data_IF_664296580409
#
_entry.id   IF_664296580409
#
_cell.length_a   1.000
_cell.length_b   1.000
_cell.length_c   1.000
_cell.angle_alpha   90.00
_cell.angle_beta   90.00
_cell.angle_gamma   90.00
#
_symmetry.space_group_name_H-M   'P 1'
#
loop_
_entity.id
_entity.type
_entity.pdbx_description
1 polymer ?
#
# COMPACT_ATOMS: atom_id res chain seq x y z
N UNK A 1 19.96 5.16 14.58
CA UNK A 1 18.98 3.98 14.98
C UNK A 1 17.72 4.75 14.82
N UNK A 2 16.91 4.87 14.23
CA UNK A 2 14.92 5.17 14.33
C UNK A 2 15.27 4.65 15.80
N UNK A 3 14.40 5.24 17.03
CA UNK A 3 14.38 4.62 18.75
C UNK A 3 13.20 3.43 18.61
N UNK A 4 11.94 3.71 17.59
CA UNK A 4 10.93 3.39 17.25
C UNK A 4 10.04 2.93 16.08
N UNK A 5 10.84 1.69 15.40
CA UNK A 5 10.14 0.75 14.51
C UNK A 5 8.98 -0.09 15.04
N UNK A 6 8.12 -0.15 14.32
CA UNK A 6 6.75 -0.65 14.84
C UNK A 6 6.17 -1.23 13.58
N UNK A 7 5.69 -2.67 13.51
CA UNK A 7 5.13 -2.95 12.58
C UNK A 7 3.40 -2.39 12.98
N UNK A 8 2.21 -2.36 12.59
CA UNK A 8 1.21 -2.01 12.57
C UNK A 8 0.46 -3.06 11.73
N UNK A 9 0.77 -3.49 10.63
CA UNK A 9 -0.07 -4.47 9.88
C UNK A 9 0.53 -5.14 8.64
N UNK A 10 0.51 -6.52 8.59
CA UNK A 10 1.26 -6.99 7.81
C UNK A 10 0.05 -8.12 6.70
N UNK A 11 -0.05 -7.97 5.87
CA UNK A 11 -1.08 -8.83 4.60
C UNK A 11 -0.69 -9.32 4.36
N UNK A 12 -1.27 -10.72 3.49
CA UNK A 12 -1.09 -11.58 2.75
C UNK A 12 -0.97 -11.30 1.59
N UNK A 13 0.35 -11.31 0.76
CA UNK A 13 0.24 -11.37 -0.93
C UNK A 13 -0.17 -12.50 -1.17
N UNK A 14 -0.58 -12.59 -2.13
CA UNK A 14 -0.74 -13.96 -2.94
C UNK A 14 0.10 -13.74 -4.56
N UNK A 15 0.81 -13.21 -4.69
CA UNK A 15 1.59 -12.86 -5.66
C UNK A 15 2.77 -14.20 -5.68
N UNK A 16 3.31 -14.66 -6.92
CA UNK A 16 4.60 -15.40 -7.29
C UNK A 16 5.60 -15.39 -6.52
N UNK A 17 6.42 -15.84 -5.46
CA UNK A 17 7.45 -15.48 -4.66
C UNK A 17 9.16 -14.99 -5.62
N UNK A 18 8.28 -15.50 -7.62
CA UNK A 18 9.28 -15.73 -8.20
C UNK A 18 9.13 -15.10 -9.30
N UNK A 19 8.01 -13.45 -9.07
CA UNK A 19 7.48 -13.00 -10.12
C UNK A 19 8.54 -12.54 -10.13
N UNK A 20 8.71 -12.13 -12.11
CA UNK A 20 9.33 -11.40 -13.13
C UNK A 20 9.28 -10.23 -13.46
N UNK A 21 7.69 -10.08 -13.09
CA UNK A 21 7.05 -8.55 -14.13
C UNK A 21 7.83 -7.50 -13.49
N UNK A 22 7.98 -6.67 -14.60
CA UNK A 22 8.93 -5.20 -14.40
C UNK A 22 8.22 -4.41 -12.86
N UNK A 23 6.82 -4.55 -12.83
CA UNK A 23 6.44 -3.41 -12.09
C UNK A 23 6.14 -4.14 -10.64
N UNK A 24 6.29 -5.42 -10.41
CA UNK A 24 6.40 -6.28 -8.86
C UNK A 24 7.55 -6.59 -8.56
N UNK A 25 8.82 -5.59 -9.28
CA UNK A 25 9.99 -6.57 -9.10
C UNK A 25 11.00 -5.29 -8.54
N UNK A 26 12.28 -5.61 -8.16
CA UNK A 26 12.84 -4.79 -7.39
C UNK A 26 12.50 -3.97 -7.05
N UNK A 27 12.84 -2.32 -7.61
CA UNK A 27 12.38 -1.20 -6.82
C UNK A 27 10.93 -0.99 -6.90
N UNK A 28 10.05 -1.99 -7.51
CA UNK A 28 8.49 -1.85 -7.50
C UNK A 28 8.43 -3.49 -6.84
N UNK A 29 9.29 -3.91 -5.91
CA UNK A 29 8.62 -5.13 -5.26
C UNK A 29 7.25 -4.82 -4.26
N UNK A 30 6.38 -4.97 -4.21
CA UNK A 30 5.12 -4.72 -3.12
C UNK A 30 5.76 -4.44 -1.68
N UNK A 31 4.91 -4.00 -1.19
CA UNK A 31 5.50 -3.65 0.45
C UNK A 31 3.74 -4.06 1.16
N UNK A 32 4.37 -5.16 1.74
CA UNK A 32 2.89 -5.90 2.41
C UNK A 32 3.02 -5.66 4.09
N UNK A 33 3.73 -4.71 4.55
CA UNK A 33 3.51 -4.24 5.70
C UNK A 33 3.66 -2.80 5.97
N UNK A 34 2.48 -2.58 7.37
CA UNK A 34 2.23 -1.05 7.68
C UNK A 34 3.14 -1.06 8.94
N UNK A 35 4.09 0.03 8.39
CA UNK A 35 4.76 0.50 9.23
C UNK A 35 4.94 1.95 10.20
N UNK A 36 5.23 2.19 11.33
CA UNK A 36 5.52 3.31 12.61
C UNK A 36 6.97 3.53 12.45
N UNK A 37 7.58 4.31 11.92
CA UNK A 37 8.52 4.90 12.58
C UNK A 37 9.22 6.50 12.98
N UNK A 38 9.51 6.45 14.14
CA UNK A 38 9.81 7.88 14.80
C UNK A 38 10.97 7.95 15.28
N UNK A 39 11.58 9.09 15.39
CA UNK A 39 12.74 9.92 15.35
C UNK A 39 13.89 9.09 13.71
N UNK A 40 13.28 9.69 12.96
CA UNK A 40 14.18 8.99 11.80
C UNK A 40 15.46 9.98 11.56
N UNK A 41 16.66 9.74 11.19
CA UNK A 41 17.91 9.77 11.76
C UNK A 41 18.22 10.21 9.77
N UNK A 42 18.50 12.10 9.79
CA UNK A 42 18.83 12.02 8.34
C UNK A 42 20.57 11.13 8.11
N UNK A 43 20.15 10.98 7.10
CA UNK A 43 21.37 10.05 6.01
C UNK A 43 22.82 10.89 6.10
N UNK A 44 22.48 12.39 5.86
CA UNK A 44 23.77 13.17 5.39
C UNK A 44 22.65 14.71 5.73
N UNK A 45 23.88 15.46 6.44
CA UNK A 45 23.26 16.74 6.77
C UNK A 45 21.97 17.02 8.46
N UNK A 46 21.39 17.93 8.40
CA UNK A 46 20.62 17.89 9.04
C UNK A 46 19.35 18.69 9.13
N UNK A 47 17.90 17.89 9.28
CA UNK A 47 16.15 18.43 9.24
C UNK A 47 16.49 19.60 9.48
N UNK A 48 15.74 20.81 8.68
CA UNK A 48 15.83 22.46 9.09
C UNK A 48 14.80 22.41 10.46
N UNK A 49 15.05 22.87 11.08
CA UNK A 49 13.93 23.36 12.16
C UNK A 49 12.74 23.84 12.38
N UNK A 50 12.38 24.98 10.82
CA UNK A 50 11.66 25.64 10.18
C UNK A 50 10.79 24.78 9.25
N UNK A 51 11.39 23.75 9.33
CA UNK A 51 10.49 22.76 8.00
C UNK A 51 9.11 21.97 9.23
N UNK A 52 8.05 22.87 9.37
CA UNK A 52 7.24 22.00 9.71
C UNK A 52 5.86 21.62 8.82
N UNK A 53 6.10 20.37 8.57
CA UNK A 53 4.20 19.96 7.90
C UNK A 53 4.69 18.08 7.37
N UNK A 54 3.99 17.76 6.25
CA UNK A 54 3.99 16.35 5.70
C UNK A 54 4.42 16.26 4.34
N UNK A 55 5.21 15.32 3.71
CA UNK A 55 5.36 15.16 2.71
C UNK A 55 4.20 13.65 2.43
N UNK A 56 3.35 13.50 1.50
CA UNK A 56 2.25 12.72 1.07
C UNK A 56 2.78 12.08 0.05
N UNK A 57 2.70 10.61 -0.31
CA UNK A 57 3.09 9.78 -1.80
C UNK A 57 1.61 8.83 -1.60
N UNK A 58 1.23 8.61 -2.81
CA UNK A 58 0.15 7.16 -2.57
C UNK A 58 1.12 6.25 -3.97
N UNK A 59 1.33 5.04 -3.83
CA UNK A 59 2.27 3.90 -4.41
C UNK A 59 0.85 3.09 -4.84
N UNK A 60 1.47 2.34 -5.86
CA UNK A 60 0.31 0.97 -6.87
C UNK A 60 1.46 0.09 -5.51
N UNK A 61 0.80 -1.04 -5.05
CA UNK A 61 1.19 -1.83 -4.10
C UNK A 61 0.29 -3.18 -3.84
N UNK A 62 0.02 -4.11 -5.05
CA UNK A 62 -0.78 -5.03 -5.62
C UNK A 62 -0.45 -6.42 -4.36
N UNK A 63 -1.18 -6.79 -3.42
CA UNK A 63 -1.56 -7.99 -2.86
C UNK A 63 -1.91 -9.18 -3.59
N UNK A 64 -2.55 -9.02 -4.64
CA UNK A 64 -2.97 -10.19 -5.39
C UNK A 64 -2.46 -10.16 -6.97
N UNK A 65 -2.44 -11.10 -7.52
CA UNK A 65 -2.45 -10.95 -9.05
C UNK A 65 -3.67 -10.53 -9.98
N UNK A 66 -3.49 -9.33 -10.89
CA UNK A 66 -4.73 -9.89 -12.03
C UNK A 66 -5.17 -10.81 -12.67
N UNK A 67 -6.36 -10.74 -12.83
CA UNK A 67 -6.72 -11.99 -13.94
C UNK A 67 -6.13 -12.64 -14.85
N UNK A 68 -5.80 -11.47 -15.40
CA UNK A 68 -5.01 -11.46 -17.13
C UNK A 68 -3.88 -11.03 -16.98
N UNK A 69 -4.01 -9.67 -17.27
CA UNK A 69 -3.03 -8.75 -17.31
C UNK A 69 -2.63 -7.85 -16.26
N UNK A 70 -1.92 -7.50 -15.93
CA UNK A 70 -1.68 -6.59 -14.41
C UNK A 70 -1.14 -5.51 -15.30
N UNK A 71 -1.66 -4.25 -14.83
CA UNK A 71 -1.60 -2.86 -15.27
C UNK A 71 -1.18 -2.33 -14.25
N UNK A 72 0.06 -1.65 -13.84
CA UNK A 72 0.60 -0.66 -12.63
C UNK A 72 -0.57 0.23 -11.90
N UNK A 73 -1.64 0.59 -12.69
CA UNK A 73 -2.78 1.32 -11.95
C UNK A 73 -3.72 0.39 -11.44
N UNK A 74 -3.35 -0.86 -11.72
CA UNK A 74 -4.76 -1.77 -10.83
C UNK A 74 -4.22 -2.23 -9.47
N UNK A 75 -2.72 -1.99 -9.13
CA UNK A 75 -2.17 -2.27 -7.91
C UNK A 75 -3.13 -1.31 -6.81
N UNK A 76 -3.36 -2.07 -5.42
CA UNK A 76 -3.68 -1.63 -4.13
C UNK A 76 -3.05 -0.31 -3.51
N UNK A 77 -3.82 0.93 -3.36
CA UNK A 77 -3.15 2.02 -2.91
C UNK A 77 -2.50 1.85 -1.47
N UNK A 78 -1.48 2.47 -1.74
CA UNK A 78 -0.60 2.54 -0.30
C UNK A 78 -0.53 3.85 -0.55
N UNK A 79 -0.66 4.74 1.14
CA UNK A 79 0.10 6.26 1.26
C UNK A 79 1.55 5.71 2.40
N UNK A 80 1.96 6.52 1.90
CA UNK A 80 3.61 6.74 2.51
C UNK A 80 3.76 8.08 3.11
N UNK A 81 3.88 8.78 4.60
CA UNK A 81 4.28 9.54 4.78
C UNK A 81 5.56 9.89 5.57
N UNK A 82 5.87 11.02 5.60
CA UNK A 82 7.16 11.49 6.34
C UNK A 82 6.79 13.19 6.54
N UNK A 83 6.61 12.88 8.11
CA UNK A 83 6.08 14.03 8.83
C UNK A 83 7.61 14.77 9.48
N UNK A 84 7.64 16.29 9.11
CA UNK A 84 8.81 16.64 9.87
C UNK A 84 8.39 18.07 11.04
N UNK A 85 9.06 18.02 12.06
CA UNK A 85 9.07 19.02 12.96
C UNK A 85 10.34 19.50 13.37
N UNK A 86 10.35 20.29 14.42
CA UNK A 86 11.10 21.09 15.24
C UNK A 86 12.65 19.94 15.15
N UNK A 87 13.23 20.30 13.51
CA UNK A 87 14.19 19.31 13.34
C UNK A 87 14.14 17.83 13.30
N UNK A 88 12.91 17.15 13.35
CA UNK A 88 12.74 15.27 13.56
C UNK A 88 11.66 15.38 12.53
N UNK A 89 11.56 13.78 11.87
CA UNK A 89 10.94 13.16 10.92
C UNK A 89 10.63 12.27 11.68
N UNK A 90 9.23 11.64 11.12
CA UNK A 90 8.91 10.32 11.29
C UNK A 90 8.61 9.71 9.95
N UNK A 91 8.34 8.67 10.19
CA UNK A 91 7.84 7.89 8.43
C UNK A 91 6.33 6.60 8.97
N UNK A 92 5.32 6.73 8.58
CA UNK A 92 4.39 6.08 8.05
C UNK A 92 3.38 5.24 7.12
N UNK A 93 3.34 4.31 6.61
CA UNK A 93 2.44 3.93 5.62
C UNK A 93 1.56 3.25 5.97
N UNK A 94 0.32 2.96 5.06
CA UNK A 94 -1.03 2.48 5.22
C UNK A 94 -1.55 2.07 4.09
N UNK A 95 -2.10 0.86 3.79
CA UNK A 95 -3.03 0.73 2.41
C UNK A 95 -4.40 1.50 3.25
N UNK A 96 -4.74 1.86 1.50
CA UNK A 96 -5.69 2.78 1.32
C UNK A 96 -6.78 1.67 1.39
N UNK A 97 -8.20 1.27 2.46
CA UNK A 97 -8.99 0.67 2.83
C UNK A 97 -9.83 0.42 1.75
N UNK A 98 -10.23 0.47 0.27
CA UNK A 98 -11.28 0.15 -0.66
C UNK A 98 -11.90 -0.56 -0.11
N UNK A 99 -12.98 -0.77 -0.73
CA UNK A 99 -13.95 -1.82 -0.92
C UNK A 99 -13.12 -3.00 -1.52
N UNK A 100 -12.92 -2.87 -2.46
CA UNK A 100 -11.94 -4.02 -3.11
C UNK A 100 -11.20 -4.80 -2.47
N UNK A 101 -10.05 -3.69 -1.74
CA UNK A 101 -8.85 -4.06 -0.95
C UNK A 101 -9.43 -5.24 0.06
N UNK A 102 -10.20 -4.50 1.15
CA UNK A 102 -11.09 -4.84 1.71
C UNK A 102 -11.40 -6.69 1.69
N UNK A 103 -12.14 -6.52 0.34
CA UNK A 103 -13.09 -7.96 -0.23
C UNK A 103 -11.59 -8.89 -0.69
N UNK A 104 -11.06 -8.53 -1.20
CA UNK A 104 -9.82 -9.38 -1.71
C UNK A 104 -8.88 -9.75 -0.91
N UNK A 105 -8.48 -9.08 0.42
CA UNK A 105 -7.67 -9.29 1.46
C UNK A 105 -8.68 -10.58 2.16
N UNK A 106 -10.19 -10.29 2.35
CA UNK A 106 -10.96 -11.51 3.07
C UNK A 106 -10.95 -12.64 2.16
N UNK A 107 -11.18 -12.41 0.86
CA UNK A 107 -11.46 -13.82 -0.16
C UNK A 107 -9.80 -14.51 -0.42
N UNK A 108 -8.61 -13.64 0.22
CA UNK A 108 -7.38 -14.34 0.15
C UNK A 108 -6.96 -14.49 -1.49
N UNK A 109 -7.40 -13.48 -2.11
CA UNK A 109 -7.39 -13.37 -4.07
C UNK A 109 -7.55 -12.75 -4.70
N UNK A 110 -7.56 -12.52 -5.87
CA UNK A 110 -8.14 -11.55 -6.60
C UNK A 110 -9.87 -11.48 -7.11
N UNK A 111 -10.77 -10.70 -6.97
CA UNK A 111 -12.05 -10.77 -7.06
C UNK A 111 -12.56 -9.22 -8.33
N UNK A 112 -11.52 -8.57 -8.62
CA UNK A 112 -11.89 -7.60 -9.02
C UNK A 112 -10.99 -7.77 -10.39
N UNK A 113 -11.25 -7.24 -11.95
CA UNK A 113 -10.86 -8.27 -12.76
C UNK A 113 -9.47 -6.70 -13.89
N UNK A 114 -9.69 -5.72 -13.02
CA UNK A 114 -8.65 -4.61 -13.17
C UNK A 114 -8.61 -4.13 -14.86
N UNK A 115 -7.88 -3.14 -14.80
CA UNK A 115 -7.54 -2.09 -16.28
C UNK A 115 -7.42 -2.81 -17.25
N UNK A 116 -8.32 -2.60 -18.27
CA UNK A 116 -9.35 -1.63 -19.21
C UNK A 116 -10.39 -2.69 -18.93
N UNK A 117 -10.30 -3.61 -18.39
CA UNK A 117 -11.63 -4.92 -18.33
C UNK A 117 -12.85 -4.45 -17.36
N UNK A 118 -13.98 -4.18 -17.85
CA UNK A 118 -15.26 -4.24 -17.17
C UNK A 118 -15.61 -4.80 -16.39
N UNK A 119 -15.61 -4.21 -14.99
CA UNK A 119 -16.00 -4.70 -13.70
C UNK A 119 -17.10 -5.56 -13.67
N UNK A 120 -17.21 -6.87 -13.83
CA UNK A 120 -18.55 -7.67 -13.77
C UNK A 120 -19.37 -7.57 -12.29
N UNK A 121 -20.02 -6.23 -12.06
CA UNK A 121 -20.65 -6.48 -10.86
C UNK A 121 -21.41 -7.57 -10.33
N UNK A 122 -21.30 -8.68 -10.88
CA UNK A 122 -22.01 -10.19 -10.54
C UNK A 122 -20.92 -11.13 -9.87
N UNK A 123 -19.68 -10.61 -9.42
CA UNK A 123 -18.84 -11.29 -9.05
C UNK A 123 -18.85 -10.57 -7.30
N UNK A 124 -18.04 -9.35 -7.85
CA UNK A 124 -18.18 -7.89 -6.82
C UNK A 124 -19.30 -7.95 -5.84
N UNK A 125 -20.80 -7.99 -6.25
CA UNK A 125 -21.63 -8.12 -5.13
C UNK A 125 -21.64 -8.88 -4.13
N UNK A 126 -21.41 -10.38 -4.37
CA UNK A 126 -20.91 -10.90 -2.64
C UNK A 126 -20.04 -10.34 -1.85
N UNK A 127 -19.22 -8.88 -2.25
CA UNK A 127 -18.29 -8.69 -1.37
C UNK A 127 -18.57 -7.05 -0.61
N UNK A 128 -19.25 -6.12 -1.26
CA UNK A 128 -19.74 -5.05 -1.20
C UNK A 128 -20.77 -4.99 -1.02
N UNK A 129 -21.69 -6.03 -0.65
CA UNK A 129 -23.04 -5.67 -0.31
C UNK A 129 -23.44 -5.88 1.31
N UNK A 130 -23.31 -5.07 1.77
CA UNK A 130 -23.63 -4.10 3.01
C UNK A 130 -24.66 -3.29 2.91
N UNK A 131 -25.73 -4.40 3.07
CA UNK A 131 -27.23 -4.14 3.00
C UNK A 131 -27.46 -2.35 4.03
N UNK A 132 -27.60 -1.64 3.29
CA UNK A 132 -27.81 -0.23 4.27
C UNK A 132 -29.44 -0.38 4.77
N UNK A 133 -28.95 -0.71 6.77
CA UNK A 133 -30.48 -0.36 7.15
C UNK A 133 -30.73 0.82 7.18
#
# INVERSE_FOLDING_TARGET
>A
MPKDIAIVGKFLSTLPEDDDHPYRTGPWRPQTTEWDADDLVAVEGEIPGDLDGVYLRNTENPLHPAFKTYHPFDGDGMLHVVGFRDGKAFYRNRFIRTDGFLAENEAGGPLWPGWPSPCNWRRAGKAGARERG
#
